data_IF_712594211478
#
_entry.id   IF_712594211478
#
_cell.length_a   1.000
_cell.length_b   1.000
_cell.length_c   1.000
_cell.angle_alpha   90.00
_cell.angle_beta   90.00
_cell.angle_gamma   90.00
#
_symmetry.space_group_name_H-M   'P 1'
#
loop_
_entity.id
_entity.type
_entity.pdbx_description
1 polymer ?
#
# COMPACT_ATOMS: atom_id res chain seq x y z
N UNK A 1 -0.81 0.40 32.76
CA UNK A 1 -1.01 -0.11 31.13
C UNK A 1 -0.32 0.48 30.10
N UNK A 2 0.50 -0.28 29.76
CA UNK A 2 1.52 -0.09 29.02
C UNK A 2 0.96 -0.23 26.92
N UNK A 3 0.37 1.02 26.88
CA UNK A 3 0.06 1.48 25.46
C UNK A 3 1.36 1.49 24.25
N UNK A 4 1.40 0.66 23.65
CA UNK A 4 2.44 -0.02 22.45
C UNK A 4 2.31 1.54 21.52
N UNK A 5 2.65 2.74 21.72
CA UNK A 5 2.33 3.44 20.01
C UNK A 5 3.11 3.15 19.04
N UNK A 6 3.46 2.55 19.05
CA UNK A 6 4.16 1.09 17.54
C UNK A 6 3.21 0.24 17.25
N UNK A 7 2.30 -0.13 17.87
CA UNK A 7 1.52 -1.40 17.59
C UNK A 7 0.71 -1.18 16.04
N UNK A 8 1.21 -1.85 15.27
CA UNK A 8 0.51 -1.39 13.81
C UNK A 8 -1.34 -1.64 14.19
N UNK A 9 -1.51 -2.51 14.21
CA UNK A 9 -2.72 -3.37 13.94
C UNK A 9 -3.78 -2.11 14.22
N UNK A 10 -3.45 -1.68 16.01
CA UNK A 10 -4.25 -0.50 15.99
C UNK A 10 -3.88 0.89 15.75
N UNK A 11 -2.97 1.10 15.14
CA UNK A 11 -3.14 2.46 14.58
C UNK A 11 -3.21 2.08 13.10
N UNK A 12 -3.39 1.32 12.56
CA UNK A 12 -4.16 0.81 11.00
C UNK A 12 -5.96 0.87 11.36
N UNK A 13 -6.17 0.32 12.12
CA UNK A 13 -7.62 0.16 12.59
C UNK A 13 -7.97 1.97 13.03
N UNK A 14 -7.32 2.01 14.03
CA UNK A 14 -7.69 3.70 14.20
C UNK A 14 -7.84 4.65 12.46
N UNK A 15 -6.59 4.43 12.08
CA UNK A 15 -6.65 5.46 11.04
C UNK A 15 -7.95 5.46 10.02
N UNK A 16 -8.57 3.50 10.02
CA UNK A 16 -9.57 3.43 9.08
C UNK A 16 -10.72 3.99 9.62
N UNK A 17 -10.88 4.30 10.81
CA UNK A 17 -11.97 4.79 11.88
C UNK A 17 -11.46 6.13 11.83
N UNK A 18 -10.74 6.98 11.66
CA UNK A 18 -10.76 8.97 11.50
C UNK A 18 -11.02 8.80 9.65
N UNK A 19 -10.63 7.87 9.11
CA UNK A 19 -10.98 7.68 7.52
C UNK A 19 -12.79 8.27 7.33
N UNK A 20 -13.27 6.94 7.82
CA UNK A 20 -14.46 7.29 7.88
C UNK A 20 -15.38 8.38 8.65
N UNK A 21 -14.62 9.10 9.58
CA UNK A 21 -15.53 10.32 10.21
C UNK A 21 -14.41 11.64 9.36
N UNK A 22 -14.32 11.29 8.11
CA UNK A 22 -13.64 12.36 7.35
C UNK A 22 -12.34 12.79 7.78
N UNK A 23 -11.72 12.80 8.74
CA UNK A 23 -10.56 12.79 9.44
C UNK A 23 -9.07 12.30 8.12
N UNK A 24 -9.14 12.98 7.79
CA UNK A 24 -8.37 12.50 6.42
C UNK A 24 -6.83 12.72 6.49
N UNK A 25 -6.52 14.00 7.64
CA UNK A 25 -5.06 14.38 7.97
C UNK A 25 -4.98 13.44 8.80
N UNK A 26 -5.46 13.04 10.23
CA UNK A 26 -5.49 12.34 11.62
C UNK A 26 -4.98 10.55 10.55
N UNK A 27 -6.16 10.23 10.24
CA UNK A 27 -5.97 8.77 8.98
C UNK A 27 -4.29 8.98 8.53
N UNK A 28 -3.99 9.67 7.95
CA UNK A 28 -2.89 9.83 7.20
C UNK A 28 -1.70 9.80 7.77
N UNK A 29 -2.15 10.54 9.37
CA UNK A 29 -0.74 10.70 10.29
C UNK A 29 -0.81 9.47 10.64
N UNK A 30 -1.55 8.67 11.31
CA UNK A 30 -1.47 7.29 11.83
C UNK A 30 -1.12 6.31 10.58
N UNK A 31 -0.98 6.38 9.81
CA UNK A 31 -1.09 5.31 8.49
C UNK A 31 0.53 5.48 8.31
N UNK A 32 1.19 6.70 7.97
CA UNK A 32 2.56 6.84 8.39
C UNK A 32 3.62 6.67 9.45
N UNK A 33 2.93 7.00 10.72
CA UNK A 33 3.40 6.13 12.01
C UNK A 33 3.60 4.65 12.25
N UNK A 34 2.33 4.04 11.40
CA UNK A 34 2.43 2.80 11.15
C UNK A 34 3.23 2.16 10.17
N UNK A 35 3.74 2.68 9.42
CA UNK A 35 4.58 2.41 8.27
C UNK A 35 5.99 2.75 8.76
N UNK A 36 6.31 3.50 9.34
CA UNK A 36 7.83 3.76 10.58
C UNK A 36 7.75 2.84 10.96
N UNK A 37 6.97 2.05 11.89
CA UNK A 37 6.97 1.12 12.48
C UNK A 37 7.08 -0.08 12.34
N UNK A 38 6.21 -0.13 10.78
CA UNK A 38 6.09 -2.19 9.84
C UNK A 38 6.82 -1.13 8.32
N UNK A 39 8.10 -0.70 8.54
CA UNK A 39 8.40 -0.99 6.86
C UNK A 39 8.00 -1.83 5.48
N UNK A 40 7.91 -2.60 5.99
CA UNK A 40 7.54 -4.00 4.79
C UNK A 40 6.18 -4.37 5.34
N UNK A 41 5.16 -3.91 6.15
CA UNK A 41 4.00 -4.64 6.03
C UNK A 41 3.17 -3.94 4.82
N UNK A 42 2.57 -4.74 3.66
CA UNK A 42 1.97 -4.53 2.41
C UNK A 42 0.75 -3.93 3.25
N UNK A 43 -0.21 -4.37 4.47
CA UNK A 43 -1.43 -3.96 4.34
C UNK A 43 -1.38 -2.19 4.92
N UNK A 44 -0.01 -1.97 5.46
CA UNK A 44 -0.10 -0.74 5.91
C UNK A 44 0.12 0.33 4.68
N UNK A 45 1.00 0.01 3.41
CA UNK A 45 1.03 1.01 2.39
C UNK A 45 0.24 1.01 1.58
N UNK A 46 -0.62 0.01 1.13
CA UNK A 46 -1.99 -0.54 0.97
C UNK A 46 -2.75 0.60 1.42
N UNK A 47 -3.69 0.45 2.67
CA UNK A 47 -4.66 1.73 3.19
C UNK A 47 -4.02 2.97 3.25
N UNK A 48 -2.65 3.47 3.08
CA UNK A 48 -1.93 4.43 2.86
C UNK A 48 -2.53 5.11 1.55
N UNK A 49 -2.41 4.38 0.61
CA UNK A 49 -2.51 4.66 -0.73
C UNK A 49 -3.99 4.66 -1.59
N UNK A 50 -5.10 3.92 -0.15
CA UNK A 50 -6.10 4.01 -0.76
C UNK A 50 -6.72 5.76 -0.25
N UNK A 51 -6.35 5.49 1.09
CA UNK A 51 -6.66 7.27 1.66
C UNK A 51 -6.17 8.17 0.72
N UNK A 52 -4.85 8.14 0.56
CA UNK A 52 -4.43 9.32 -0.23
C UNK A 52 -5.07 9.30 -2.03
N UNK A 53 -4.99 8.34 -2.44
CA UNK A 53 -5.62 8.19 -3.86
C UNK A 53 -6.65 9.33 -4.56
N UNK A 54 -7.52 10.25 -3.75
CA UNK A 54 -8.36 11.03 -4.94
C UNK A 54 -7.52 12.05 -4.47
N UNK A 55 -7.32 12.52 -3.51
CA UNK A 55 -6.32 14.33 -2.92
C UNK A 55 -4.83 14.16 -3.40
N UNK A 56 -4.06 13.01 -3.05
CA UNK A 56 -2.64 12.99 -3.46
C UNK A 56 -1.92 11.81 -4.26
N UNK A 57 -2.60 11.76 -5.83
CA UNK A 57 -2.31 10.55 -6.60
C UNK A 57 -0.92 10.33 -6.49
N UNK A 58 -0.12 11.02 -6.83
CA UNK A 58 1.69 10.53 -7.14
C UNK A 58 2.29 10.16 -5.30
N UNK A 59 1.39 10.61 -4.27
CA UNK A 59 1.87 10.20 -2.89
C UNK A 59 0.98 8.32 -2.81
N UNK A 60 0.17 8.39 -3.03
CA UNK A 60 -0.99 6.94 -3.47
C UNK A 60 0.10 6.08 -4.16
N UNK A 61 0.12 6.99 -5.16
CA UNK A 61 1.34 5.49 -6.66
C UNK A 61 2.61 5.17 -5.82
N UNK A 62 3.18 5.65 -5.16
CA UNK A 62 4.28 5.26 -4.54
C UNK A 62 4.33 4.62 -3.54
N UNK A 63 3.38 4.66 -2.30
CA UNK A 63 2.85 3.96 -0.90
C UNK A 63 1.88 2.33 -1.96
N UNK A 64 1.43 2.41 -3.17
CA UNK A 64 1.27 0.93 -3.72
C UNK A 64 2.46 0.74 -4.37
N UNK A 65 3.67 1.09 -4.69
CA UNK A 65 4.45 0.66 -5.15
C UNK A 65 5.48 0.26 -4.15
N UNK A 66 5.04 0.74 -3.17
CA UNK A 66 6.11 0.31 -1.38
C UNK A 66 5.08 -1.04 -1.51
N UNK A 67 3.75 -1.11 -1.08
CA UNK A 67 3.03 -2.64 -1.21
C UNK A 67 3.50 -3.56 -1.77
N UNK A 68 3.79 -3.56 -3.32
CA UNK A 68 4.48 -4.01 -4.47
C UNK A 68 5.45 -4.34 -4.60
N UNK A 69 6.58 -3.38 -3.86
CA UNK A 69 8.16 -3.83 -2.99
C UNK A 69 8.13 -5.06 -2.21
N UNK A 70 7.14 -4.89 -1.07
CA UNK A 70 7.09 -6.01 0.18
C UNK A 70 6.28 -6.98 -0.25
N UNK A 71 5.17 -6.94 -1.26
CA UNK A 71 4.50 -7.93 -2.09
C UNK A 71 4.36 -8.25 -3.31
N UNK A 72 5.49 -8.91 -4.09
CA UNK A 72 4.79 -8.43 -5.78
C UNK A 72 4.10 -8.86 -6.17
N UNK A 73 3.04 -10.22 -5.31
CA UNK A 73 2.15 -10.43 -5.86
C UNK A 73 0.67 -9.95 -5.45
N UNK A 74 1.06 -8.86 -4.72
CA UNK A 74 -0.33 -8.44 -4.04
C UNK A 74 -1.68 -8.15 -4.72
N UNK A 75 -2.43 -8.75 -5.54
CA UNK A 75 -3.29 -8.12 -6.10
C UNK A 75 -4.04 -6.71 -5.60
N UNK A 76 -3.93 -6.86 -4.69
CA UNK A 76 -4.60 -5.43 -4.83
C UNK A 76 -4.27 -3.78 -4.78
N UNK A 77 -2.79 -4.34 -4.47
CA UNK A 77 -2.08 -3.32 -4.54
C UNK A 77 -1.87 -3.06 -6.17
N UNK A 78 -1.39 -3.82 -6.84
CA UNK A 78 -1.29 -3.98 -8.21
C UNK A 78 -2.83 -3.34 -8.89
N UNK A 79 -3.51 -4.02 -8.57
CA UNK A 79 -5.13 -3.64 -8.99
C UNK A 79 -5.21 -1.80 -8.86
N UNK A 80 -4.78 -1.33 -7.33
CA UNK A 80 -5.09 0.10 -7.09
C UNK A 80 -4.05 1.17 -7.58
N UNK A 81 -2.94 0.68 -8.00
CA UNK A 81 -1.90 1.11 -8.52
C UNK A 81 -2.46 1.37 -9.79
N UNK A 82 -3.05 0.20 -10.63
CA UNK A 82 -3.76 0.38 -12.24
C UNK A 82 -4.42 1.72 -12.40
N UNK A 83 -5.65 1.81 -11.60
CA UNK A 83 -6.63 2.53 -11.06
C UNK A 83 -6.19 4.01 -10.87
N UNK A 84 -5.02 4.52 -10.47
CA UNK A 84 -4.41 5.46 -10.02
C UNK A 84 -3.57 6.21 -10.97
N UNK A 85 -2.62 5.25 -12.33
CA UNK A 85 -1.89 5.32 -12.82
C UNK A 85 -2.76 5.32 -14.67
N UNK A 86 -3.83 5.23 -14.88
CA UNK A 86 -4.58 5.02 -15.98
C UNK A 86 -5.02 6.41 -16.33
N UNK A 87 -5.22 7.33 -15.42
CA UNK A 87 -5.24 8.60 -16.20
C UNK A 87 -3.51 9.93 -16.93
N UNK A 88 -2.16 8.65 -16.43
CA UNK A 88 -1.21 9.15 -16.64
C UNK A 88 -0.27 8.70 -17.08
N UNK A 89 -0.30 6.95 -17.17
CA UNK A 89 0.49 6.16 -18.79
C UNK A 89 -0.26 5.08 -18.03
N UNK A 90 -1.14 4.34 -19.06
CA UNK A 90 -1.54 2.98 -19.21
C UNK A 90 -0.59 2.06 -19.53
N UNK A 91 0.80 2.47 -20.27
CA UNK A 91 1.77 1.35 -20.88
C UNK A 91 2.72 1.32 -19.32
N UNK A 92 2.50 2.49 -18.46
CA UNK A 92 3.63 1.67 -17.36
C UNK A 92 2.92 0.93 -16.34
N UNK A 93 1.39 1.16 -16.03
CA UNK A 93 0.67 0.91 -15.29
C UNK A 93 0.92 -0.93 -15.86
N UNK A 94 0.70 -1.10 -17.01
CA UNK A 94 0.48 -2.67 -17.36
C UNK A 94 1.94 -3.00 -17.42
N UNK A 95 2.99 -2.62 -17.59
CA UNK A 95 4.57 -2.74 -17.28
C UNK A 95 5.53 -3.28 -15.60
N UNK A 96 4.17 -2.31 -14.98
CA UNK A 96 4.43 -2.87 -13.35
C UNK A 96 3.59 -4.28 -12.83
N UNK A 97 2.52 -4.03 -13.75
CA UNK A 97 1.61 -5.79 -13.70
C UNK A 97 1.75 -6.61 -14.50
N UNK A 98 2.51 -6.49 -15.42
CA UNK A 98 3.52 -7.80 -16.23
C UNK A 98 4.52 -7.96 -15.11
N UNK A 99 5.38 -6.86 -14.68
CA UNK A 99 6.75 -7.39 -13.28
C UNK A 99 6.31 -8.12 -12.49
N UNK A 100 4.98 -7.27 -11.82
CA UNK A 100 4.73 -8.32 -10.52
C UNK A 100 4.20 -9.68 -11.03
N UNK A 101 3.34 -10.47 -12.44
CA UNK A 101 3.00 -11.46 -12.78
C UNK A 101 4.12 -12.09 -13.28
N UNK A 102 5.60 -11.62 -13.96
CA UNK A 102 6.70 -12.50 -14.38
C UNK A 102 7.27 -13.04 -12.91
N UNK A 103 7.55 -12.38 -11.69
CA UNK A 103 8.27 -13.14 -10.85
C UNK A 103 7.62 -14.20 -10.60
N UNK A 104 6.45 -14.46 -11.00
CA UNK A 104 5.99 -16.04 -10.38
C UNK A 104 6.26 -16.72 -11.42
N UNK A 105 7.08 -16.75 -12.71
CA UNK A 105 8.27 -17.92 -12.92
C UNK A 105 9.35 -17.53 -12.94
N UNK A 106 10.39 -17.19 -12.08
CA UNK A 106 11.46 -17.25 -11.72
C UNK A 106 11.87 -17.53 -10.37
N UNK A 107 10.66 -17.97 -9.54
CA UNK A 107 11.06 -18.58 -8.11
C UNK A 107 10.51 -20.04 -8.54
N UNK A 108 11.71 -20.44 -9.13
CA UNK A 108 11.26 -22.09 -8.44
C UNK A 108 11.72 -22.70 -7.17
N UNK A 109 11.09 -22.42 -5.98
CA UNK A 109 11.15 -22.86 -5.08
C UNK A 109 10.65 -24.13 -4.77
N UNK A 110 10.52 -24.87 -5.83
CA UNK A 110 10.39 -26.13 -5.51
C UNK A 110 11.29 -27.19 -6.39
N UNK A 111 12.64 -27.30 -5.72
CA UNK A 111 13.25 -28.32 -6.09
C UNK A 111 13.19 -28.62 -4.47
N UNK A 112 12.51 -30.13 -4.61
CA UNK A 112 12.88 -31.31 -3.53
C UNK A 112 13.19 -32.29 -4.15
#
# INVERSE_FOLDING_TARGET
>A
MHLRPDFVPALVNLALLQNSLGANIEAERLLRQAATAAPSNVAVHLNLGMLLGEQKPTEARAAFLEALRCDPSNAAAAFNLGVIAAPTNLAQAMEWTRHTLVFRSVCGCCRL
#
